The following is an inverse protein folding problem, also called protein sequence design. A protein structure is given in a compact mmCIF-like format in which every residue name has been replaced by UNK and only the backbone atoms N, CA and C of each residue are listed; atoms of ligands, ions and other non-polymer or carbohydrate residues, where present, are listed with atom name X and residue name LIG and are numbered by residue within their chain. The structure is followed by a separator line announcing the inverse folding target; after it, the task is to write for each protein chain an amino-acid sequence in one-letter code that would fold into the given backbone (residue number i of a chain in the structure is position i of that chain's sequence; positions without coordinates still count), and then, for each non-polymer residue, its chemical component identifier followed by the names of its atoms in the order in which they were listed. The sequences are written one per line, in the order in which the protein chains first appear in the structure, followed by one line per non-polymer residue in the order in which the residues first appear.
data_IF_685046872195
#
_entry.id   IF_685046872195
#
_cell.length_a   1.000
_cell.length_b   1.000
_cell.length_c   1.000
_cell.angle_alpha   90.00
_cell.angle_beta   90.00
_cell.angle_gamma   90.00
#
_symmetry.space_group_name_H-M   'P 1'
#
loop_
_entity.id
_entity.type
_entity.pdbx_description
1 polymer ?
#
# COMPACT_ATOMS: atom_id res chain seq x y z
N UNK A 1 17.67 -1.77 -2.76
CA UNK A 1 18.16 -2.11 -3.65
C UNK A 1 18.76 -0.71 -4.48
N UNK A 2 20.02 -0.99 -5.20
CA UNK A 2 21.05 0.34 -5.98
C UNK A 2 20.10 0.26 -6.74
N UNK A 3 19.40 -0.26 -7.50
CA UNK A 3 19.29 -0.03 -9.01
C UNK A 3 17.18 0.59 -8.70
N UNK A 4 16.91 0.20 -7.37
CA UNK A 4 15.34 0.98 -7.54
C UNK A 4 16.33 2.72 -6.66
N UNK A 5 17.49 2.55 -6.17
CA UNK A 5 17.71 4.34 -5.60
C UNK A 5 18.04 5.17 -6.87
N UNK A 6 18.62 4.37 -7.94
CA UNK A 6 18.99 5.21 -9.07
C UNK A 6 17.92 5.51 -9.76
N UNK A 7 16.58 4.43 -9.72
CA UNK A 7 15.56 5.03 -10.70
C UNK A 7 14.87 5.74 -9.78
N UNK A 8 14.68 5.93 -8.66
CA UNK A 8 14.08 6.70 -7.27
C UNK A 8 15.01 8.11 -7.23
N UNK A 9 16.24 8.72 -7.43
CA UNK A 9 17.04 9.79 -7.87
C UNK A 9 16.33 10.56 -8.69
N UNK A 10 16.21 9.55 -10.13
CA UNK A 10 16.00 10.45 -11.23
C UNK A 10 14.54 10.90 -11.49
N UNK A 11 13.57 9.94 -11.02
CA UNK A 11 12.33 10.31 -10.30
C UNK A 11 12.26 11.59 -9.99
N UNK A 12 12.94 11.77 -9.05
CA UNK A 12 13.21 13.22 -8.28
C UNK A 12 13.65 14.11 -8.91
N UNK A 13 14.35 14.38 -9.57
CA UNK A 13 15.19 15.09 -10.53
C UNK A 13 14.00 15.71 -11.38
N UNK A 14 13.06 14.88 -12.50
CA UNK A 14 12.50 14.54 -13.08
C UNK A 14 10.49 15.59 -12.68
N UNK A 15 10.20 15.25 -11.20
CA UNK A 15 9.40 16.09 -10.25
C UNK A 15 10.08 17.38 -10.36
N UNK A 16 11.30 17.25 -9.91
CA UNK A 16 12.17 18.89 -10.07
C UNK A 16 11.72 19.91 -11.32
N UNK A 17 11.53 19.01 -12.50
CA UNK A 17 11.68 19.24 -14.29
C UNK A 17 10.73 19.82 -14.23
N UNK A 18 9.63 18.88 -13.74
CA UNK A 18 7.89 19.20 -14.14
C UNK A 18 7.52 20.22 -13.06
N UNK A 19 8.48 20.97 -12.79
CA UNK A 19 8.05 22.30 -12.00
C UNK A 19 7.88 22.06 -10.22
N UNK A 20 8.11 21.27 -9.24
CA UNK A 20 7.93 20.42 -7.80
C UNK A 20 8.83 21.44 -7.45
N UNK A 21 8.78 21.58 -6.08
CA UNK A 21 9.84 22.04 -5.40
C UNK A 21 10.08 20.81 -4.17
N UNK A 22 11.13 20.12 -4.68
CA UNK A 22 11.89 19.46 -3.74
C UNK A 22 12.30 20.07 -2.33
N UNK A 23 12.15 18.63 -0.91
CA UNK A 23 12.46 19.03 0.21
C UNK A 23 12.78 17.82 0.47
N UNK A 24 13.98 17.75 0.46
CA UNK A 24 14.64 16.73 0.90
C UNK A 24 14.97 16.00 2.19
N UNK A 25 14.55 17.03 3.38
CA UNK A 25 14.96 16.61 4.83
C UNK A 25 13.49 16.41 5.51
N UNK A 26 12.71 15.56 4.24
CA UNK A 26 11.60 15.23 5.00
C UNK A 26 11.60 14.41 6.02
N UNK A 27 11.24 14.43 7.48
CA UNK A 27 10.89 12.82 8.02
C UNK A 27 9.42 13.17 8.83
N UNK A 28 9.04 11.50 8.83
CA UNK A 28 7.91 11.34 9.68
C UNK A 28 8.02 11.26 11.13
N UNK A 29 7.44 11.97 11.96
CA UNK A 29 7.58 12.10 13.42
C UNK A 29 7.11 10.35 13.73
N UNK A 30 7.85 10.20 14.68
CA UNK A 30 8.27 8.42 15.11
C UNK A 30 8.10 7.39 14.43
N UNK A 31 8.46 7.62 12.89
CA UNK A 31 8.30 6.15 12.01
C UNK A 31 8.35 5.02 12.46
N UNK A 32 9.51 5.29 13.11
CA UNK A 32 9.92 3.40 13.52
C UNK A 32 8.88 2.99 14.86
N UNK A 33 8.69 3.81 15.04
CA UNK A 33 7.79 3.17 16.28
C UNK A 33 6.18 2.95 15.65
N UNK A 34 5.48 3.75 14.79
CA UNK A 34 4.56 3.36 13.78
C UNK A 34 4.73 1.96 12.88
N UNK A 35 6.24 2.02 12.44
CA UNK A 35 6.19 0.89 11.22
C UNK A 35 6.39 -0.48 12.08
N UNK A 36 7.04 -0.59 13.88
CA UNK A 36 6.86 -1.75 14.93
C UNK A 36 5.98 -2.08 15.82
N UNK A 37 4.84 -0.93 15.61
CA UNK A 37 3.44 -1.16 15.99
C UNK A 37 2.69 -2.38 15.45
N UNK A 38 1.85 -3.25 16.23
CA UNK A 38 1.41 -4.09 15.53
C UNK A 38 -0.08 -3.66 15.81
N UNK A 39 -0.81 -3.13 14.89
CA UNK A 39 -1.56 -2.43 14.52
C UNK A 39 -2.48 -3.69 13.53
N UNK A 40 -2.08 -4.74 13.02
CA UNK A 40 -3.09 -5.40 12.37
C UNK A 40 -4.39 -6.14 12.73
N UNK A 41 -4.90 -6.49 12.41
CA UNK A 41 -6.54 -6.90 12.79
C UNK A 41 -6.69 -8.01 12.19
N UNK A 42 -7.50 -8.82 12.12
CA UNK A 42 -7.69 -10.23 11.66
C UNK A 42 -9.22 -10.40 11.67
N UNK A 43 -9.59 -9.46 11.05
CA UNK A 43 -11.38 -9.21 10.40
C UNK A 43 -11.62 -10.16 9.44
N UNK A 44 -10.82 -10.36 8.54
CA UNK A 44 -11.58 -10.72 7.23
C UNK A 44 -12.45 -11.92 7.00
N UNK A 45 -12.49 -12.99 7.76
CA UNK A 45 -13.57 -14.13 7.76
C UNK A 45 -14.78 -13.46 8.59
N UNK A 46 -14.87 -12.31 9.47
CA UNK A 46 -16.14 -11.83 9.73
C UNK A 46 -16.15 -10.54 8.44
N UNK A 47 -15.80 -9.89 7.76
CA UNK A 47 -16.19 -8.68 6.90
C UNK A 47 -16.22 -9.98 5.91
N UNK A 48 -15.91 -10.67 4.88
CA UNK A 48 -16.33 -11.84 4.00
C UNK A 48 -17.60 -12.30 4.52
N UNK A 49 -17.97 -12.62 5.44
CA UNK A 49 -19.38 -13.31 5.67
C UNK A 49 -20.30 -12.40 5.72
N UNK A 50 -20.37 -10.93 6.24
CA UNK A 50 -21.04 -9.94 6.27
C UNK A 50 -21.25 -10.15 4.25
N UNK A 51 -20.03 -10.18 4.11
CA UNK A 51 -20.37 -9.58 2.31
C UNK A 51 -20.85 -10.44 1.30
N UNK A 52 -20.36 -11.88 1.78
CA UNK A 52 -21.19 -12.67 1.42
C UNK A 52 -23.04 -12.82 1.83
N UNK A 53 -23.25 -12.96 2.29
CA UNK A 53 -24.59 -12.78 2.66
C UNK A 53 -25.34 -11.41 2.14
N UNK A 54 -24.86 -10.69 2.13
CA UNK A 54 -25.31 -9.17 1.51
C UNK A 54 -25.83 -9.69 -0.19
N UNK A 55 -25.24 -11.03 -0.40
CA UNK A 55 -25.24 -11.09 -1.96
C UNK A 55 -26.40 -11.97 -2.06
N UNK A 56 -26.84 -12.58 -0.59
CA UNK A 56 -28.16 -13.65 -0.47
C UNK A 56 -27.80 -14.84 -1.15
N UNK A 57 -28.76 -15.21 -2.23
CA UNK A 57 -28.67 -16.91 -2.70
C UNK A 57 -27.78 -16.80 -4.01
N UNK A 58 -27.34 -15.59 -4.20
CA UNK A 58 -26.13 -15.13 -5.55
C UNK A 58 -24.85 -15.91 -4.58
N UNK A 59 -24.25 -16.02 -3.58
CA UNK A 59 -23.57 -15.89 -2.77
C UNK A 59 -22.91 -17.63 -3.20
N UNK A 60 -21.66 -17.48 -3.90
CA UNK A 60 -21.14 -18.92 -4.35
C UNK A 60 -20.48 -19.78 -3.30
N UNK A 61 -20.32 -19.58 -2.62
CA UNK A 61 -20.12 -19.90 -1.06
C UNK A 61 -20.64 -19.15 0.38
N UNK A 62 -21.03 -19.75 1.47
CA UNK A 62 -21.37 -18.78 2.97
C UNK A 62 -20.20 -18.55 3.63
N UNK A 63 -19.12 -19.06 4.08
CA UNK A 63 -18.15 -18.87 4.96
C UNK A 63 -16.69 -19.08 3.25
N UNK A 64 -15.62 -17.78 3.99
CA UNK A 64 -14.43 -18.42 3.00
C UNK A 64 -13.84 -19.73 3.36
N UNK A 65 -13.69 -20.33 4.53
CA UNK A 65 -13.17 -22.04 5.13
C UNK A 65 -13.56 -23.19 4.08
N UNK A 66 -14.92 -22.21 3.34
CA UNK A 66 -15.31 -23.86 2.31
C UNK A 66 -14.00 -23.72 1.35
N UNK A 67 -13.77 -22.85 0.59
CA UNK A 67 -12.20 -22.80 -0.23
C UNK A 67 -11.48 -23.81 0.27
N UNK A 68 -11.03 -23.99 1.55
CA UNK A 68 -10.28 -24.48 2.23
C UNK A 68 -10.60 -26.33 2.41
N UNK A 69 -12.05 -25.97 2.46
CA UNK A 69 -12.59 -27.73 2.42
C UNK A 69 -12.64 -28.29 0.94
N UNK A 70 -12.72 -27.32 -0.26
CA UNK A 70 -12.86 -28.04 -1.22
C UNK A 70 -11.68 -28.06 -1.96
N UNK A 71 -10.46 -27.52 -1.46
CA UNK A 71 -9.12 -28.06 -2.07
C UNK A 71 -8.92 -27.35 -3.37
N UNK A 72 -9.83 -26.62 -3.83
CA UNK A 72 -9.75 -25.54 -5.11
C UNK A 72 -8.76 -24.48 -4.74
N UNK A 73 -7.65 -24.14 -4.27
CA UNK A 73 -6.85 -23.12 -4.04
C UNK A 73 -5.21 -23.53 -4.43
N UNK A 74 -4.85 -22.28 -4.48
CA UNK A 74 -3.20 -22.63 -4.60
C UNK A 74 -2.48 -23.06 -3.26
N UNK A 75 -2.09 -24.16 -3.05
CA UNK A 75 -1.19 -24.29 -2.03
C UNK A 75 -0.84 -23.16 -1.57
N UNK A 76 0.42 -22.66 -1.81
CA UNK A 76 0.89 -21.36 -1.49
C UNK A 76 0.28 -20.63 -0.47
N UNK A 77 -1.11 -20.30 -0.81
CA UNK A 77 -1.74 -19.61 0.19
C UNK A 77 -2.40 -20.16 1.38
N UNK A 78 -2.48 -21.62 1.70
CA UNK A 78 -2.68 -22.35 2.16
C UNK A 78 -2.92 -21.47 3.88
N UNK A 79 -1.53 -21.79 4.54
CA UNK A 79 -1.15 -20.97 5.76
C UNK A 79 -1.90 -19.43 6.39
N UNK A 80 -1.84 -18.78 4.69
CA UNK A 80 -2.55 -17.41 5.05
C UNK A 80 -3.94 -17.68 4.82
N UNK A 81 -4.96 -18.56 4.46
CA UNK A 81 -5.97 -18.29 4.79
C UNK A 81 -6.41 -18.98 5.89
N UNK A 82 -5.89 -19.83 6.43
CA UNK A 82 -6.39 -20.48 8.07
C UNK A 82 -5.70 -19.16 8.99
N UNK A 83 -4.57 -18.19 8.69
CA UNK A 83 -3.87 -17.01 9.07
C UNK A 83 -5.65 -16.34 9.55
N UNK A 84 -5.72 -15.94 8.36
CA UNK A 84 -6.74 -14.61 8.03
C UNK A 84 -8.66 -15.07 8.05
N UNK A 85 -8.56 -16.66 8.18
CA UNK A 85 -10.05 -17.25 8.32
C UNK A 85 -9.81 -17.78 10.14
N UNK A 86 -8.38 -17.93 11.15
CA UNK A 86 -8.97 -18.05 12.43
C UNK A 86 -9.88 -16.94 13.01
N UNK A 87 -10.21 -16.21 13.07
CA UNK A 87 -11.16 -15.43 14.14
C UNK A 87 -12.56 -16.05 13.57
N UNK A 88 -13.83 -16.03 14.26
CA UNK A 88 -15.26 -16.52 14.56
C UNK A 88 -15.65 -15.64 13.26
N UNK A 89 -16.45 -15.87 12.79
CA UNK A 89 -17.19 -15.20 11.57
C UNK A 89 -18.49 -14.73 11.92
N UNK A 90 -19.37 -15.11 13.34
CA UNK A 90 -20.40 -14.80 13.80
C UNK A 90 -20.05 -13.85 14.71
N UNK A 91 -18.39 -13.50 15.60
CA UNK A 91 -18.16 -13.28 16.10
C UNK A 91 -17.86 -11.24 16.20
N UNK A 92 -18.19 -10.38 16.22
CA UNK A 92 -17.86 -9.01 15.66
C UNK A 92 -16.34 -8.77 16.27
N UNK A 93 -15.58 -8.39 15.58
CA UNK A 93 -14.29 -7.99 15.82
C UNK A 93 -13.92 -7.40 16.77
N UNK A 94 -14.77 -6.24 17.68
CA UNK A 94 -14.36 -5.70 18.92
C UNK A 94 -14.64 -6.65 20.00
N UNK A 95 -15.52 -7.71 19.96
CA UNK A 95 -15.93 -8.53 20.88
C UNK A 95 -14.63 -9.83 21.11
N UNK A 96 -13.87 -9.65 20.58
CA UNK A 96 -12.96 -11.05 20.36
C UNK A 96 -12.34 -10.89 21.27
N UNK A 97 -11.48 -12.18 21.78
CA UNK A 97 -10.57 -12.04 23.33
C UNK A 97 -9.42 -10.46 23.09
N UNK A 98 -8.60 -10.89 22.17
CA UNK A 98 -7.59 -9.65 21.59
C UNK A 98 -9.05 -8.54 20.64
N UNK A 99 -9.46 -7.73 21.51
CA UNK A 99 -10.07 -7.05 20.29
C UNK A 99 -9.69 -6.22 19.31
N UNK A 100 -10.09 -5.96 18.09
CA UNK A 100 -9.63 -5.53 16.90
C UNK A 100 -11.18 -4.42 16.11
N UNK A 101 -10.43 -3.16 16.69
CA UNK A 101 -11.13 -1.65 16.63
C UNK A 101 -11.26 -1.58 14.97
N UNK A 102 -12.36 -0.82 14.31
CA UNK A 102 -12.34 -0.53 13.32
C UNK A 102 -11.21 0.57 13.19
N UNK A 103 -10.85 0.75 12.16
CA UNK A 103 -9.73 1.68 11.85
C UNK A 103 -10.01 3.31 11.95
N UNK A 104 -11.32 3.99 12.04
CA UNK A 104 -11.20 5.31 12.79
C UNK A 104 -11.77 4.94 14.07
N UNK A 105 -11.63 3.86 14.94
CA UNK A 105 -12.00 3.71 16.43
C UNK A 105 -9.96 3.32 16.78
N UNK A 106 -9.29 3.28 16.00
CA UNK A 106 -7.71 2.66 16.39
C UNK A 106 -6.78 3.85 16.78
N UNK A 107 -6.78 4.09 18.11
CA UNK A 107 -5.89 5.35 18.36
C UNK A 107 -4.44 5.30 17.70
N UNK A 108 -3.87 3.90 17.58
CA UNK A 108 -2.69 3.96 16.58
C UNK A 108 -2.18 4.14 15.31
N UNK A 109 -3.26 4.26 14.73
CA UNK A 109 -3.76 4.33 13.34
C UNK A 109 -3.78 6.13 13.53
N UNK A 110 -4.83 6.16 14.12
CA UNK A 110 -5.02 7.81 14.43
C UNK A 110 -3.77 8.57 14.87
N UNK A 111 -3.41 8.35 15.48
CA UNK A 111 -1.80 8.74 15.77
C UNK A 111 -0.92 8.86 14.96
N UNK A 112 -0.95 7.68 14.08
CA UNK A 112 0.23 7.74 13.03
C UNK A 112 0.09 8.94 11.96
N UNK A 113 -1.49 8.52 11.37
CA UNK A 113 -1.98 9.53 10.39
C UNK A 113 -1.76 11.29 11.06
N UNK A 114 -2.76 11.47 12.26
CA UNK A 114 -1.44 12.98 12.74
C UNK A 114 0.13 13.23 13.14
N UNK A 115 0.86 12.13 13.19
CA UNK A 115 2.42 12.46 12.77
C UNK A 115 2.57 12.54 11.64
N UNK A 116 1.86 11.68 10.54
CA UNK A 116 2.21 11.57 9.09
C UNK A 116 2.00 13.67 8.52
N UNK A 117 0.09 13.56 9.02
CA UNK A 117 -0.11 15.32 8.79
C UNK A 117 0.86 16.07 9.46
N UNK A 118 1.42 15.82 10.61
CA UNK A 118 1.91 17.05 11.49
C UNK A 118 3.38 17.89 10.77
N UNK A 119 3.64 16.40 10.46
CA UNK A 119 5.32 16.04 9.58
C UNK A 119 5.49 16.92 7.95
N UNK A 120 4.07 16.58 7.77
CA UNK A 120 4.01 16.88 6.49
C UNK A 120 3.43 18.83 6.13
N UNK A 121 2.91 19.03 7.59
CA UNK A 121 2.49 20.83 7.85
C UNK A 121 3.54 21.73 8.52
N UNK A 122 4.67 21.02 8.93
CA UNK A 122 6.36 21.62 9.63
C UNK A 122 7.40 21.46 8.54
N UNK A 123 7.62 20.77 7.29
CA UNK A 123 8.16 20.66 6.62
C UNK A 123 8.30 22.02 5.89
N UNK A 124 9.94 22.24 5.37
CA UNK A 124 10.09 23.11 4.42
C UNK A 124 10.15 24.04 5.51
N UNK A 125 11.16 23.98 6.47
CA UNK A 125 10.29 25.66 7.63
C UNK A 125 9.07 26.15 7.99
N UNK A 126 8.54 25.09 7.78
CA UNK A 126 6.83 25.67 8.62
C UNK A 126 6.03 25.79 7.57
N UNK A 127 6.92 25.68 6.19
CA UNK A 127 5.90 26.09 4.85
C UNK A 127 5.10 25.12 4.33
N UNK A 128 4.98 23.90 5.36
CA UNK A 128 4.66 22.56 4.38
C UNK A 128 4.54 22.00 3.38
N UNK A 129 4.34 20.66 3.04
CA UNK A 129 4.68 19.95 1.65
C UNK A 129 3.14 19.78 1.47
N UNK A 130 2.56 19.76 0.09
CA UNK A 130 1.67 18.94 -0.79
C UNK A 130 1.40 17.56 -0.58
N UNK A 131 2.84 16.69 -0.72
CA UNK A 131 2.81 15.24 -0.96
C UNK A 131 3.89 14.66 -0.29
N UNK A 132 4.34 13.90 0.26
CA UNK A 132 5.57 12.79 -0.26
C UNK A 132 5.99 11.94 -0.57
N UNK A 133 6.81 11.16 -1.56
CA UNK A 133 7.07 10.24 -2.15
C UNK A 133 8.15 9.64 -1.91
N UNK A 134 8.10 8.02 -2.07
CA UNK A 134 8.72 7.07 -2.23
C UNK A 134 8.60 6.06 -2.92
N UNK A 135 9.53 4.90 -3.22
CA UNK A 135 9.37 4.01 -3.81
C UNK A 135 8.30 2.87 -3.46
N UNK A 136 7.51 2.64 -4.53
CA UNK A 136 6.45 1.83 -3.88
C UNK A 136 7.18 0.03 -3.32
N UNK A 137 8.50 -0.01 -4.08
CA UNK A 137 9.07 -1.29 -3.81
C UNK A 137 10.48 -1.21 -2.73
N UNK A 138 11.23 -1.14 -2.31
CA UNK A 138 12.44 -1.02 -2.11
C UNK A 138 13.52 -1.85 -2.71
N UNK A 139 13.11 -3.03 -3.52
CA UNK A 139 13.41 -4.20 -4.08
C UNK A 139 12.98 -4.56 -5.61
N UNK A 140 13.10 -4.86 -6.60
CA UNK A 140 12.43 -5.62 -7.49
C UNK A 140 11.82 -7.22 -7.03
N UNK A 141 10.48 -7.12 -7.98
CA UNK A 141 10.06 -8.63 -7.98
C UNK A 141 10.72 -9.53 -7.71
N UNK A 142 10.07 -11.05 -6.34
CA UNK A 142 10.84 -12.13 -6.41
C UNK A 142 10.60 -12.85 -7.50
N UNK A 143 11.78 -13.75 -7.66
CA UNK A 143 11.42 -14.36 -8.15
C UNK A 143 10.19 -15.60 -7.74
N UNK A 144 9.50 -16.14 -9.23
CA UNK A 144 8.61 -16.96 -8.54
C UNK A 144 8.81 -17.88 -7.90
N UNK A 145 9.80 -18.95 -7.92
CA UNK A 145 10.04 -20.07 -7.31
C UNK A 145 10.92 -19.58 -5.93
N UNK A 146 11.08 -18.42 -5.96
CA UNK A 146 11.50 -18.50 -4.90
C UNK A 146 10.50 -17.01 -3.69
N UNK A 147 9.65 -16.55 -4.17
CA UNK A 147 8.53 -15.74 -3.94
C UNK A 147 8.82 -15.50 -2.40
N UNK A 148 8.60 -16.79 -1.62
CA UNK A 148 8.32 -16.03 -0.05
C UNK A 148 9.78 -16.17 0.57
N UNK A 149 10.36 -16.17 0.21
CA UNK A 149 12.08 -16.60 0.50
C UNK A 149 12.85 -15.20 0.28
N UNK A 150 12.42 -14.11 -0.89
CA UNK A 150 12.49 -13.26 -1.61
C UNK A 150 11.99 -11.96 -1.50
N UNK A 151 10.70 -12.79 -1.34
CA UNK A 151 9.34 -11.25 -0.88
C UNK A 151 10.02 -10.42 0.24
N UNK A 152 10.37 -8.89 -0.30
CA UNK A 152 10.59 -8.17 1.01
C UNK A 152 10.32 -6.59 0.05
N UNK A 153 10.80 -5.68 1.34
CA UNK A 153 10.44 -4.13 0.67
C UNK A 153 9.23 -3.45 0.32
N UNK A 154 8.49 -4.09 0.55
CA UNK A 154 7.08 -3.75 0.20
C UNK A 154 6.69 -2.25 0.98
N UNK A 155 6.45 -1.13 0.40
CA UNK A 155 6.70 0.14 1.04
C UNK A 155 5.05 0.68 0.91
N UNK A 156 4.40 -0.24 0.07
CA UNK A 156 2.81 0.76 -0.94
C UNK A 156 2.28 0.17 0.54
N UNK A 157 2.25 -0.56 1.19
CA UNK A 157 1.14 -1.13 2.35
C UNK A 157 1.75 -0.76 3.90
N UNK A 158 2.96 0.24 4.18
CA UNK A 158 3.20 0.80 5.24
C UNK A 158 2.49 2.55 5.86
N UNK A 159 2.30 3.03 4.70
CA UNK A 159 1.63 3.96 5.29
C UNK A 159 0.73 4.70 4.74
N UNK A 160 0.11 4.90 3.54
CA UNK A 160 -1.03 4.91 3.31
C UNK A 160 -1.95 4.02 3.77
N UNK A 161 -2.42 2.71 3.54
CA UNK A 161 -3.30 1.92 4.31
C UNK A 161 -3.13 1.82 6.09
N UNK A 162 -2.21 1.94 6.33
CA UNK A 162 -1.95 2.26 7.38
C UNK A 162 -2.06 3.69 8.67
N UNK A 163 -2.58 4.79 7.52
CA UNK A 163 -2.67 6.12 7.94
C UNK A 163 -4.18 6.27 7.55
N UNK A 164 -4.68 5.82 6.48
CA UNK A 164 -6.27 6.02 5.59
C UNK A 164 -5.83 7.36 4.89
N UNK A 165 -4.61 7.83 4.54
CA UNK A 165 -4.42 8.96 3.62
C UNK A 165 -4.27 8.66 1.67
N UNK A 166 -4.60 9.18 1.39
CA UNK A 166 -4.60 8.79 -0.36
C UNK A 166 -3.75 9.05 -0.94
N UNK A 167 -3.42 7.96 -1.45
CA UNK A 167 -1.65 8.13 -2.56
C UNK A 167 -2.17 6.83 -3.80
N UNK A 168 -1.03 7.93 -4.59
CA UNK A 168 -1.43 7.24 -6.01
C UNK A 168 0.01 6.38 -6.71
N UNK A 169 0.13 5.80 -7.21
CA UNK A 169 1.35 5.12 -7.66
C UNK A 169 1.63 5.22 -9.26
N UNK A 170 2.75 5.84 -9.69
CA UNK A 170 2.90 5.46 -10.97
C UNK A 170 4.08 5.70 -11.21
N UNK A 171 4.42 4.85 -12.49
CA UNK A 171 5.64 4.42 -13.18
C UNK A 171 6.67 5.19 -13.11
N UNK A 172 7.70 5.02 -12.49
CA UNK A 172 9.36 5.71 -12.35
C UNK A 172 10.25 5.29 -13.47
N UNK A 173 10.26 4.07 -14.17
CA UNK A 173 11.36 3.65 -14.42
C UNK A 173 11.21 1.74 -14.95
N UNK A 174 12.04 0.99 -14.88
CA UNK A 174 12.45 -0.33 -15.02
C UNK A 174 13.66 -0.41 -14.32
N UNK A 175 13.54 -1.51 -13.54
CA UNK A 175 15.11 -2.06 -12.88
C UNK A 175 15.23 -3.37 -13.84
N UNK A 176 16.30 -4.02 -13.91
CA UNK A 176 17.25 -5.15 -14.50
C UNK A 176 16.50 -5.07 -16.04
N UNK A 177 16.73 -3.77 -16.92
CA UNK A 177 16.06 -3.45 -17.98
C UNK A 177 15.06 -3.52 -18.42
N UNK A 178 13.81 -4.67 -17.41
CA UNK A 178 12.42 -5.18 -17.58
C UNK A 178 11.67 -5.04 -16.25
N UNK A 179 11.74 -4.78 -15.47
CA UNK A 179 11.03 -5.14 -14.26
C UNK A 179 10.80 -3.43 -13.43
N UNK A 180 8.76 -3.50 -13.94
CA UNK A 180 8.38 -1.90 -13.06
C UNK A 180 9.21 -1.53 -12.20
N UNK A 181 9.28 0.00 -11.79
CA UNK A 181 9.30 0.28 -10.41
C UNK A 181 8.47 1.27 -10.08
N UNK A 182 7.44 1.49 -9.14
CA UNK A 182 6.80 2.40 -9.09
C UNK A 182 7.37 3.76 -8.11
N UNK A 183 6.67 4.66 -8.22
CA UNK A 183 6.60 6.08 -7.46
C UNK A 183 5.43 5.73 -7.02
N UNK A 184 5.27 6.17 -5.61
CA UNK A 184 4.20 6.08 -4.97
C UNK A 184 4.44 7.71 -4.17
N UNK A 185 3.06 8.66 -4.70
CA UNK A 185 2.54 10.05 -3.88
C UNK A 185 1.87 9.89 -2.88
N UNK A 186 1.77 10.37 -1.53
CA UNK A 186 1.22 10.17 -0.92
C UNK A 186 1.15 11.77 -0.44
N UNK A 187 -0.61 12.01 0.11
CA UNK A 187 -0.72 13.34 0.26
C UNK A 187 -2.01 13.44 1.88
N UNK A 188 -2.21 14.28 1.86
CA UNK A 188 -3.52 14.48 3.44
C UNK A 188 -4.64 13.96 2.55
N UNK A 189 -5.76 13.97 3.69
CA UNK A 189 -7.01 13.78 3.57
C UNK A 189 -8.02 14.28 2.40
N UNK A 190 -8.50 14.09 1.95
CA UNK A 190 -8.95 14.14 0.54
C UNK A 190 -8.52 14.94 -0.76
N UNK A 191 -7.12 14.64 -0.74
CA UNK A 191 -6.90 15.21 -1.62
C UNK A 191 -5.96 14.44 -2.80
N UNK A 192 -7.19 12.95 -3.25
CA UNK A 192 -7.19 12.92 -3.86
C UNK A 192 -7.21 13.41 -5.65
N UNK A 193 -7.72 13.97 -5.71
CA UNK A 193 -7.91 14.88 -6.89
C UNK A 193 -6.62 15.62 -7.69
N UNK A 194 -5.96 16.24 -6.43
CA UNK A 194 -4.97 16.75 -6.75
C UNK A 194 -3.47 15.97 -6.46
N UNK A 195 -3.40 14.57 -6.03
CA UNK A 195 -2.71 13.56 -6.62
C UNK A 195 -2.66 12.60 -7.65
N UNK A 196 -4.13 12.37 -8.17
CA UNK A 196 -4.59 12.31 -9.35
C UNK A 196 -3.60 13.53 -10.69
N UNK A 197 -3.68 14.86 -10.25
CA UNK A 197 -3.16 15.84 -10.77
C UNK A 197 -1.69 15.30 -11.08
N UNK A 198 -0.97 15.99 -9.64
CA UNK A 198 0.57 15.44 -9.75
C UNK A 198 1.03 14.61 -10.73
N UNK A 199 0.21 12.52 -10.51
CA UNK A 199 0.60 11.85 -11.15
C UNK A 199 0.66 11.80 -12.39
N UNK A 200 -0.74 12.15 -13.32
CA UNK A 200 -1.24 12.44 -14.54
C UNK A 200 0.15 13.52 -14.81
N UNK A 201 0.61 15.04 -14.31
CA UNK A 201 1.84 15.81 -15.00
C UNK A 201 3.04 14.85 -15.07
N UNK A 202 3.59 14.28 -14.00
CA UNK A 202 4.42 13.19 -14.07
C UNK A 202 4.61 12.76 -15.29
N UNK A 203 3.59 11.40 -15.47
CA UNK A 203 2.89 10.70 -16.44
C UNK A 203 3.42 11.30 -17.71
N UNK A 204 2.57 12.72 -18.42
CA UNK A 204 2.63 13.23 -19.24
C UNK A 204 4.43 13.53 -19.54
N UNK A 205 5.15 14.57 -18.26
CA UNK A 205 6.67 14.63 -18.09
C UNK A 205 7.79 13.39 -18.98
N UNK A 206 7.13 12.01 -18.37
CA UNK A 206 8.47 11.05 -18.44
C UNK A 206 7.76 9.91 -19.23
N UNK A 207 6.58 9.63 -19.42
CA UNK A 207 5.75 8.55 -20.33
C UNK A 207 7.05 7.23 -19.92
N UNK A 208 7.20 6.52 -18.76
CA UNK A 208 7.91 5.53 -18.06
C UNK A 208 6.98 4.05 -18.24
N UNK A 209 5.81 4.61 -18.62
CA UNK A 209 4.80 3.15 -18.76
C UNK A 209 5.53 2.44 -20.18
N UNK A 210 6.25 1.72 -19.94
CA UNK A 210 6.58 0.56 -20.93
C UNK A 210 5.11 -0.95 -20.97
N UNK A 211 4.56 -0.97 -22.24
CA UNK A 211 4.43 -2.23 -22.66
C UNK A 211 5.37 -3.62 -22.23
N UNK A 212 4.80 -4.78 -21.71
CA UNK A 212 5.56 -5.55 -21.79
C UNK A 212 5.50 -6.10 -22.48
N UNK A 213 7.09 -7.03 -22.88
CA UNK A 213 7.55 -7.79 -24.40
C UNK A 213 6.35 -8.90 -24.40
N UNK A 214 6.06 -9.63 -25.74
CA UNK A 214 5.42 -10.33 -25.60
C UNK A 214 3.37 -10.54 -25.52
N UNK A 215 3.12 -9.01 -25.24
CA UNK A 215 1.61 -9.09 -24.60
C UNK A 215 1.27 -8.00 -25.59
N UNK A 216 0.55 -7.67 -26.19
CA UNK A 216 0.66 -6.86 -27.39
C UNK A 216 -0.87 -6.28 -27.01
N UNK A 217 -1.13 -4.75 -27.00
CA UNK A 217 -2.38 -4.43 -26.86
C UNK A 217 -3.48 -4.55 -27.43
N UNK A 218 -4.58 -4.92 -26.36
CA UNK A 218 -5.86 -5.68 -26.46
C UNK A 218 -6.85 -5.21 -27.82
#
# INVERSE_FOLDING_TARGET
DPEVIEVFDRAVTELAAAGAIIVDDFEIINLDSHMNANNFCIRFRYDMHRYLASLGQNAPIKDVMEVIESGEFDPYIEERIHFFGSNPKDVHPKDLETPCLDYLEHEGRQSFMRDVVTSMDSAAAGKGVDAFVYPSWSYPPANLDKAIEEYRGDNSQKIAPATGLPAVTVPMGVTRDTLPAGLQIVGKLDSDGMLIGMAYAYEQQTHHRTVPQGYPPL
#
